data_IF_419947731885
#
_entry.id   IF_419947731885
#
_cell.length_a   1.000
_cell.length_b   1.000
_cell.length_c   1.000
_cell.angle_alpha   90.00
_cell.angle_beta   90.00
_cell.angle_gamma   90.00
#
_symmetry.space_group_name_H-M   'P 1'
#
loop_
_entity.id
_entity.type
_entity.pdbx_description
1 polymer ?
#
# COMPACT_ATOMS: atom_id res chain seq x y z
N UNK A 1 -11.44 -15.96 -5.36
CA UNK A 1 -12.11 -14.85 -4.47
C UNK A 1 -10.81 -14.14 -4.90
N UNK A 2 -10.59 -13.21 -5.69
CA UNK A 2 -9.71 -12.22 -5.71
C UNK A 2 -10.05 -11.47 -3.96
N UNK A 3 -9.18 -10.97 -3.02
CA UNK A 3 -9.44 -10.76 -1.91
C UNK A 3 -8.90 -8.76 -2.34
N UNK A 4 -10.01 -8.13 -2.81
CA UNK A 4 -9.89 -7.04 -3.03
C UNK A 4 -9.67 -5.65 -1.49
N UNK A 5 -8.59 -6.04 -1.85
CA UNK A 5 -7.83 -5.19 -0.59
C UNK A 5 -8.19 -3.73 -0.92
N UNK A 6 -8.85 -2.93 -0.06
CA UNK A 6 -8.97 -1.48 -0.18
C UNK A 6 -8.33 -1.03 1.07
N UNK A 7 -7.44 0.25 0.97
CA UNK A 7 -7.01 0.56 1.69
C UNK A 7 -6.77 2.06 1.88
N UNK A 8 -7.10 3.26 2.57
CA UNK A 8 -7.42 4.71 2.50
C UNK A 8 -8.02 5.30 1.28
N UNK A 9 -9.16 4.70 0.89
CA UNK A 9 -9.49 4.68 -0.74
C UNK A 9 -10.76 5.70 -0.53
N UNK A 10 -11.31 6.21 0.74
CA UNK A 10 -12.31 7.00 1.11
C UNK A 10 -11.63 8.22 0.60
N UNK A 11 -11.46 8.71 -0.54
CA UNK A 11 -11.13 10.17 -0.45
C UNK A 11 -11.83 11.43 -0.04
N UNK A 12 -13.28 11.44 0.63
CA UNK A 12 -13.54 12.37 1.29
C UNK A 12 -13.60 13.25 2.21
N UNK A 13 -12.56 11.93 3.03
CA UNK A 13 -12.28 11.79 4.52
C UNK A 13 -10.56 11.72 4.41
N UNK A 14 -10.11 12.48 5.17
CA UNK A 14 -8.58 12.73 5.15
C UNK A 14 -7.95 11.74 6.27
N UNK A 15 -7.42 10.84 5.62
CA UNK A 15 -6.12 10.13 6.50
C UNK A 15 -4.91 10.00 6.82
N UNK A 16 -4.84 9.83 7.81
CA UNK A 16 -3.08 10.15 8.33
C UNK A 16 -2.59 9.52 8.39
N UNK A 17 -1.34 8.70 8.17
CA UNK A 17 -0.55 7.56 8.03
C UNK A 17 0.65 7.97 8.51
N UNK A 18 1.08 7.49 10.21
CA UNK A 18 2.72 7.90 10.76
C UNK A 18 3.25 6.61 10.05
N UNK A 19 3.81 6.47 9.38
CA UNK A 19 4.64 5.24 8.62
C UNK A 19 5.92 4.69 8.99
N UNK A 20 6.39 5.96 9.72
CA UNK A 20 7.71 5.12 10.50
C UNK A 20 7.35 4.51 11.77
N UNK A 21 5.60 4.07 12.23
CA UNK A 21 5.28 3.21 13.25
C UNK A 21 4.98 1.78 12.31
N UNK A 22 4.95 1.76 10.83
CA UNK A 22 4.66 0.75 10.32
C UNK A 22 6.10 -0.16 10.43
N UNK A 23 5.54 -1.29 10.05
CA UNK A 23 6.24 -2.53 9.98
C UNK A 23 6.77 -2.69 8.24
N UNK A 24 7.43 -3.04 7.91
CA UNK A 24 7.55 -3.33 6.50
C UNK A 24 7.23 -4.73 5.58
N UNK A 25 6.71 -4.61 4.52
CA UNK A 25 6.13 -5.55 4.22
C UNK A 25 6.66 -6.12 2.62
N UNK A 26 7.36 -7.76 2.61
CA UNK A 26 7.72 -7.87 1.31
C UNK A 26 6.89 -7.23 -0.23
N UNK A 27 7.74 -7.09 -1.31
CA UNK A 27 6.81 -7.14 -2.29
C UNK A 27 7.23 -8.16 -3.07
N UNK A 28 6.25 -8.16 -4.18
CA UNK A 28 6.56 -9.33 -5.03
C UNK A 28 7.79 -9.29 -6.01
N UNK A 29 8.27 -8.32 -5.95
CA UNK A 29 9.72 -8.10 -5.89
C UNK A 29 11.07 -8.04 -5.47
N UNK A 30 11.80 -9.10 -5.21
CA UNK A 30 12.47 -9.89 -4.08
C UNK A 30 13.21 -9.00 -3.22
N UNK A 31 13.71 -7.92 -3.96
CA UNK A 31 14.46 -6.43 -3.35
C UNK A 31 13.37 -5.10 -2.85
N UNK A 32 12.15 -5.42 -3.10
CA UNK A 32 11.86 -3.99 -2.70
C UNK A 32 10.73 -4.32 -1.23
N UNK A 33 10.67 -3.53 -0.47
CA UNK A 33 10.21 -3.41 0.55
C UNK A 33 8.89 -2.52 0.74
N UNK A 34 7.81 -2.36 0.92
CA UNK A 34 7.16 -1.45 1.15
C UNK A 34 6.02 -1.14 2.00
N UNK A 35 5.71 0.01 2.59
CA UNK A 35 4.69 0.20 3.52
C UNK A 35 3.82 1.44 2.70
N UNK A 36 2.52 0.47 2.65
CA UNK A 36 1.52 0.48 1.81
C UNK A 36 0.34 1.66 2.33
N UNK A 37 0.19 2.71 1.58
CA UNK A 37 -0.46 3.78 2.28
C UNK A 37 -1.89 4.19 2.14
N UNK A 38 -2.12 4.04 0.35
CA UNK A 38 -3.83 3.47 -0.37
C UNK A 38 -3.31 2.88 -0.98
N UNK A 39 -4.65 2.39 -1.25
CA UNK A 39 -4.60 1.50 -2.59
C UNK A 39 -5.90 1.06 -2.77
N UNK A 40 -6.51 1.13 -3.76
CA UNK A 40 -7.52 1.06 -4.97
C UNK A 40 -7.75 0.01 -5.84
N UNK A 41 -8.56 -0.47 -5.81
CA UNK A 41 -8.53 -1.70 -7.22
C UNK A 41 -8.26 -2.88 -7.13
N UNK A 42 -7.96 -3.83 -8.68
CA UNK A 42 -7.43 -5.18 -7.89
C UNK A 42 -6.16 -5.00 -8.77
N UNK A 43 -5.66 -5.91 -8.06
CA UNK A 43 -4.20 -6.12 -8.43
C UNK A 43 -3.11 -5.93 -8.99
N UNK A 44 -3.63 -5.84 -10.65
CA UNK A 44 -2.68 -5.41 -11.64
C UNK A 44 -3.20 -4.22 -12.56
N UNK A 45 -4.26 -3.41 -11.91
CA UNK A 45 -4.87 -2.39 -12.22
C UNK A 45 -5.30 -1.08 -11.00
N UNK A 46 -4.56 -1.52 -10.16
CA UNK A 46 -4.60 -0.65 -8.60
C UNK A 46 -4.20 0.21 -8.82
N UNK A 47 -4.64 1.21 -8.07
CA UNK A 47 -3.53 2.85 -7.52
C UNK A 47 -2.92 2.39 -6.03
N UNK A 48 -1.72 2.80 -6.36
CA UNK A 48 -1.40 2.67 -4.99
C UNK A 48 0.05 3.62 -4.97
N UNK A 49 -0.57 4.00 -3.63
CA UNK A 49 0.68 5.07 -2.84
C UNK A 49 1.46 4.29 -2.01
N UNK A 50 2.63 4.23 -1.85
CA UNK A 50 3.29 3.22 -0.49
C UNK A 50 4.83 4.29 -0.64
N UNK A 51 5.19 3.98 0.65
CA UNK A 51 7.21 4.44 0.67
C UNK A 51 7.66 3.00 0.79
N UNK A 52 8.73 3.22 -0.12
CA UNK A 52 9.33 1.83 -0.94
C UNK A 52 11.12 1.70 -0.25
N UNK A 53 11.26 0.65 -0.25
CA UNK A 53 12.77 0.86 0.11
C UNK A 53 13.00 -0.50 -0.85
N UNK A 54 14.55 -0.03 -1.14
CA UNK A 54 15.49 -0.76 -2.06
C UNK A 54 16.60 -1.47 -1.38
N UNK A 55 16.75 -2.74 -1.19
CA UNK A 55 17.81 -3.35 -0.78
C UNK A 55 18.76 -3.42 -2.14
#
# INVERSE_FOLDING_TARGET
>A
MDNVLSLNVDMSTLAVVRSADMGWQASLSPTVWHKRLYFDGPAEAAIVTSVVRYE
#
